data_IF_469006669354
#
_entry.id   IF_469006669354
#
_cell.length_a   1.000
_cell.length_b   1.000
_cell.length_c   1.000
_cell.angle_alpha   90.00
_cell.angle_beta   90.00
_cell.angle_gamma   90.00
#
_symmetry.space_group_name_H-M   'P 1'
#
loop_
_entity.id
_entity.type
_entity.pdbx_description
1 polymer ?
#
# COMPACT_ATOMS: atom_id res chain seq x y z
N UNK A 1 31.00 12.11 -22.10
CA UNK A 1 30.80 11.22 -23.12
C UNK A 1 29.55 10.02 -23.40
N UNK A 2 30.58 9.47 -22.23
CA UNK A 2 29.78 8.06 -22.00
C UNK A 2 28.30 7.73 -22.05
N UNK A 3 28.27 9.34 -20.79
CA UNK A 3 26.52 9.23 -20.60
C UNK A 3 25.47 9.80 -21.70
N UNK A 4 25.76 10.26 -23.05
CA UNK A 4 25.09 10.70 -24.03
C UNK A 4 25.16 9.13 -25.22
N UNK A 5 26.31 8.66 -25.07
CA UNK A 5 26.47 7.46 -25.71
C UNK A 5 25.15 6.12 -25.34
N UNK A 6 25.43 5.97 -23.97
CA UNK A 6 24.42 5.14 -23.48
C UNK A 6 22.65 5.37 -23.71
N UNK A 7 22.58 7.23 -23.40
CA UNK A 7 20.98 7.48 -23.86
C UNK A 7 20.48 7.50 -25.29
N UNK A 8 21.63 7.43 -26.09
CA UNK A 8 21.54 6.98 -27.63
C UNK A 8 21.19 5.73 -28.08
N UNK A 9 22.01 4.66 -27.32
CA UNK A 9 21.80 3.73 -27.53
C UNK A 9 20.52 3.27 -26.72
N UNK A 10 19.77 3.68 -25.47
CA UNK A 10 19.12 3.49 -25.24
C UNK A 10 17.83 3.87 -26.18
N UNK A 11 18.04 5.12 -26.40
CA UNK A 11 16.57 5.60 -28.15
C UNK A 11 16.28 4.63 -28.43
N UNK A 12 17.78 4.41 -29.38
CA UNK A 12 17.28 3.56 -30.80
C UNK A 12 16.96 1.88 -30.46
N UNK A 13 16.56 1.77 -29.10
CA UNK A 13 16.12 0.80 -28.74
C UNK A 13 14.49 0.82 -28.55
N UNK A 14 13.91 2.23 -28.22
CA UNK A 14 12.48 2.16 -28.76
C UNK A 14 11.94 2.46 -29.87
N UNK A 15 10.69 1.66 -29.91
CA UNK A 15 9.58 1.53 -31.05
C UNK A 15 9.28 2.73 -31.13
N UNK A 16 8.73 2.71 -32.57
CA UNK A 16 8.19 4.10 -32.88
C UNK A 16 6.81 4.64 -32.07
N UNK A 17 5.98 3.64 -31.83
CA UNK A 17 5.14 4.17 -30.81
C UNK A 17 5.42 4.97 -29.20
N UNK A 18 6.45 4.14 -28.63
CA UNK A 18 7.13 4.62 -27.89
C UNK A 18 7.41 6.38 -27.53
N UNK A 19 8.83 6.21 -28.77
CA UNK A 19 9.47 7.33 -29.17
C UNK A 19 8.29 8.50 -29.71
N UNK A 20 6.73 8.38 -30.22
CA UNK A 20 5.89 8.84 -30.52
C UNK A 20 5.20 9.60 -29.06
N UNK A 21 4.77 8.36 -28.13
CA UNK A 21 4.22 8.78 -27.03
C UNK A 21 5.37 10.02 -25.94
N UNK A 22 6.58 8.98 -26.06
CA UNK A 22 7.60 10.17 -25.07
C UNK A 22 7.58 11.85 -25.85
N UNK A 23 7.61 11.82 -27.23
CA UNK A 23 7.61 13.44 -27.85
C UNK A 23 6.21 14.13 -27.59
N UNK A 24 5.14 13.34 -27.54
CA UNK A 24 3.65 13.98 -27.61
C UNK A 24 3.81 14.42 -25.95
N UNK A 25 4.32 13.88 -25.36
CA UNK A 25 4.26 13.68 -23.71
C UNK A 25 5.19 14.98 -22.98
N UNK A 26 6.56 14.92 -24.28
CA UNK A 26 7.32 16.35 -23.41
C UNK A 26 6.84 17.70 -24.10
N UNK A 27 6.02 17.55 -25.17
CA UNK A 27 5.32 18.43 -25.67
C UNK A 27 4.25 19.46 -24.95
N UNK A 28 3.21 17.93 -24.45
CA UNK A 28 2.34 18.72 -23.06
C UNK A 28 2.39 19.00 -22.10
N UNK A 29 3.65 18.31 -21.50
CA UNK A 29 4.38 19.08 -20.05
C UNK A 29 5.27 20.22 -20.67
N UNK A 30 5.83 20.46 -21.70
CA UNK A 30 6.12 21.72 -21.44
C UNK A 30 5.26 22.98 -21.77
N UNK A 31 3.52 22.77 -22.25
CA UNK A 31 2.92 23.80 -21.89
C UNK A 31 2.14 23.79 -19.99
N UNK A 32 2.68 22.90 -19.52
CA UNK A 32 1.73 22.48 -18.34
C UNK A 32 2.56 22.88 -16.99
N UNK A 33 4.37 23.07 -17.12
CA UNK A 33 4.74 22.98 -16.20
C UNK A 33 5.92 24.07 -16.15
N UNK A 34 6.53 24.69 -15.16
CA UNK A 34 7.36 25.62 -15.04
C UNK A 34 9.15 24.91 -15.39
N UNK A 35 9.56 25.72 -15.62
CA UNK A 35 11.19 25.72 -16.52
C UNK A 35 11.92 24.71 -15.82
N UNK A 36 12.16 24.39 -14.35
CA UNK A 36 12.83 24.10 -13.72
C UNK A 36 12.34 23.03 -13.14
N UNK A 37 11.04 22.47 -12.99
CA UNK A 37 10.06 21.72 -13.22
C UNK A 37 10.63 20.43 -14.41
N UNK A 38 10.63 21.18 -15.49
CA UNK A 38 10.36 20.17 -17.01
C UNK A 38 11.75 19.92 -16.61
N UNK A 39 13.15 20.78 -16.29
CA UNK A 39 14.75 20.31 -16.57
C UNK A 39 14.83 18.92 -15.97
N UNK A 40 14.09 18.65 -14.26
CA UNK A 40 14.36 17.68 -13.64
C UNK A 40 13.29 16.43 -13.94
N UNK A 41 12.35 16.57 -14.76
CA UNK A 41 11.52 15.85 -15.25
C UNK A 41 12.45 14.86 -16.80
N UNK A 42 13.25 16.06 -17.00
CA UNK A 42 14.45 15.16 -18.30
C UNK A 42 15.00 14.33 -18.01
N UNK A 43 15.46 14.71 -16.62
CA UNK A 43 16.68 14.47 -15.87
C UNK A 43 16.49 13.19 -14.92
N UNK A 44 14.89 13.03 -14.96
CA UNK A 44 13.97 11.55 -14.52
C UNK A 44 13.71 10.63 -15.66
N UNK A 45 13.34 11.27 -16.69
CA UNK A 45 13.69 10.81 -17.69
C UNK A 45 14.64 9.98 -18.39
N UNK A 46 15.39 10.63 -19.06
CA UNK A 46 16.90 10.25 -19.14
C UNK A 46 17.33 9.09 -18.45
N UNK A 47 17.31 9.35 -17.19
CA UNK A 47 17.91 8.19 -15.69
C UNK A 47 16.99 6.84 -16.44
N UNK A 48 16.01 6.73 -15.90
CA UNK A 48 14.99 6.01 -16.58
C UNK A 48 15.58 4.91 -17.25
N UNK A 49 15.25 5.57 -18.67
CA UNK A 49 15.40 4.99 -19.96
C UNK A 49 16.65 4.33 -20.30
N UNK A 50 17.99 5.05 -19.51
CA UNK A 50 19.02 4.19 -19.86
C UNK A 50 19.03 3.07 -18.77
N UNK A 51 18.03 3.52 -17.62
CA UNK A 51 18.08 2.05 -16.52
C UNK A 51 17.18 0.78 -17.34
N UNK A 52 16.52 1.05 -18.33
CA UNK A 52 15.67 0.05 -18.61
C UNK A 52 16.65 -0.52 -19.54
N UNK A 53 16.81 -0.22 -20.78
CA UNK A 53 18.05 -0.38 -21.59
C UNK A 53 19.24 -1.48 -21.26
N UNK A 54 19.87 -1.18 -19.75
CA UNK A 54 20.46 -2.08 -19.06
C UNK A 54 19.84 -2.90 -18.97
N UNK A 55 18.76 -3.77 -18.56
CA UNK A 55 17.90 -4.81 -17.92
C UNK A 55 17.54 -5.42 -18.66
N UNK A 56 17.49 -5.30 -19.89
CA UNK A 56 16.79 -5.67 -21.25
C UNK A 56 17.17 -6.90 -22.72
N UNK A 57 17.85 -7.96 -21.52
CA UNK A 57 18.40 -9.08 -22.19
C UNK A 57 17.67 -9.86 -22.67
N UNK A 58 16.00 -9.81 -21.87
CA UNK A 58 14.67 -11.17 -22.46
C UNK A 58 13.74 -10.46 -21.79
N UNK A 59 12.70 -8.92 -22.42
CA UNK A 59 11.30 -9.45 -22.33
C UNK A 59 10.54 -8.46 -22.93
N UNK A 60 9.34 -8.91 -23.70
CA UNK A 60 8.41 -7.90 -24.44
C UNK A 60 7.91 -6.61 -23.44
N UNK A 61 7.83 -5.52 -23.54
CA UNK A 61 7.51 -4.29 -22.19
C UNK A 61 6.16 -4.46 -22.12
N UNK A 62 5.49 -4.60 -20.52
CA UNK A 62 4.45 -4.39 -20.43
C UNK A 62 3.75 -2.98 -21.03
N UNK A 63 2.46 -3.14 -21.45
CA UNK A 63 1.29 -1.45 -22.25
C UNK A 63 1.26 -1.00 -20.72
N UNK A 64 1.00 -1.80 -19.89
CA UNK A 64 1.11 -1.21 -18.82
C UNK A 64 1.17 -1.83 -16.66
N UNK A 65 1.32 -0.87 -16.28
CA UNK A 65 1.84 -1.12 -14.62
C UNK A 65 0.75 -1.19 -14.13
N UNK A 66 0.44 -2.02 -12.82
CA UNK A 66 -0.43 -1.89 -11.89
C UNK A 66 0.34 -2.41 -10.94
N UNK A 67 -0.22 -0.62 -9.85
CA UNK A 67 0.93 -0.64 -8.38
C UNK A 67 -0.76 -1.52 -7.49
N UNK A 68 0.00 -2.43 -7.06
CA UNK A 68 -1.58 -2.62 -5.59
C UNK A 68 -0.45 -2.83 -4.35
N UNK A 69 -1.31 -2.56 -3.57
CA UNK A 69 -0.77 -2.71 -1.87
C UNK A 69 -1.22 -4.11 -0.85
N UNK A 70 -0.56 -4.69 -0.83
CA UNK A 70 -0.50 -6.61 -0.31
C UNK A 70 -0.83 -7.04 -1.18
N UNK A 71 -0.28 -8.78 -1.03
CA UNK A 71 -0.19 -9.99 -1.46
C UNK A 71 -1.88 -10.56 -1.97
N UNK A 72 -2.67 -9.99 -1.14
CA UNK A 72 -3.99 -10.52 -1.41
C UNK A 72 -5.01 -9.98 -2.42
N UNK A 73 -4.22 -8.68 -2.42
CA UNK A 73 -5.16 -7.86 -3.62
C UNK A 73 -4.07 -8.46 -5.20
N UNK A 74 -2.77 -8.32 -4.65
CA UNK A 74 -1.95 -8.88 -5.88
C UNK A 74 -2.04 -10.30 -6.89
N UNK A 75 -2.22 -11.26 -5.51
CA UNK A 75 -2.80 -12.93 -6.01
C UNK A 75 -4.32 -12.87 -6.74
N UNK A 76 -4.96 -11.80 -5.91
CA UNK A 76 -6.50 -11.94 -6.87
C UNK A 76 -6.48 -11.51 -8.04
N UNK A 77 -5.79 -10.19 -8.42
CA UNK A 77 -5.49 -9.57 -9.81
C UNK A 77 -4.49 -10.13 -10.76
N UNK A 78 -3.63 -10.68 -10.42
CA UNK A 78 -2.52 -11.47 -11.21
C UNK A 78 -3.80 -12.82 -11.52
N UNK A 79 -4.67 -13.62 -10.47
CA UNK A 79 -5.90 -14.72 -11.10
C UNK A 79 -7.00 -13.96 -12.42
N UNK A 80 -7.33 -13.06 -12.24
CA UNK A 80 -8.05 -12.08 -12.40
C UNK A 80 -7.17 -11.74 -14.40
N UNK A 81 -6.08 -11.36 -14.69
CA UNK A 81 -5.49 -11.72 -15.64
C UNK A 81 -5.06 -12.72 -16.16
N UNK A 82 -4.78 -13.57 -15.65
CA UNK A 82 -4.10 -14.93 -16.41
C UNK A 82 -5.07 -16.13 -17.26
N UNK A 83 -6.22 -15.23 -17.38
CA UNK A 83 -6.69 -15.99 -18.66
C UNK A 83 -7.18 -15.23 -19.47
N UNK A 84 -6.62 -13.92 -19.78
CA UNK A 84 -6.90 -12.45 -20.83
C UNK A 84 -5.83 -12.22 -21.19
N UNK A 85 -5.75 -11.34 -22.09
CA UNK A 85 -4.39 -10.96 -23.21
C UNK A 85 -3.78 -10.06 -22.11
N UNK A 86 -4.30 -9.69 -21.04
CA UNK A 86 -3.91 -9.06 -20.25
C UNK A 86 -2.17 -9.38 -19.11
N UNK A 87 -2.08 -11.12 -19.67
CA UNK A 87 -1.16 -11.65 -19.01
C UNK A 87 0.18 -11.61 -19.33
N UNK A 88 -0.26 -11.37 -21.02
CA UNK A 88 1.02 -10.69 -21.43
C UNK A 88 1.68 -9.47 -21.87
N UNK A 89 0.07 -8.42 -21.65
CA UNK A 89 0.78 -6.99 -21.54
C UNK A 89 0.58 -6.04 -19.96
N UNK A 90 0.20 -6.95 -19.12
CA UNK A 90 0.46 -6.05 -17.54
C UNK A 90 1.36 -6.75 -17.21
N UNK A 91 2.18 -5.82 -16.36
CA UNK A 91 3.15 -5.51 -15.53
C UNK A 91 2.38 -5.42 -13.76
N UNK A 92 2.42 -6.38 -12.70
CA UNK A 92 2.26 -5.89 -11.34
C UNK A 92 3.05 -5.73 -10.30
N UNK A 93 3.52 -4.52 -10.15
CA UNK A 93 4.68 -4.36 -9.07
C UNK A 93 3.51 -4.67 -7.31
N UNK A 94 3.34 -4.62 -6.63
CA UNK A 94 3.19 -5.39 -5.60
C UNK A 94 4.06 -4.06 -4.15
N UNK A 95 3.56 -3.34 -3.77
CA UNK A 95 3.86 -3.03 -1.83
C UNK A 95 3.56 -4.04 -1.39
N UNK A 96 4.59 -4.75 -0.90
CA UNK A 96 4.08 -5.57 0.61
C UNK A 96 4.06 -4.81 1.87
N UNK A 97 3.12 -5.53 2.43
CA UNK A 97 2.99 -4.57 4.12
C UNK A 97 1.21 -3.91 4.02
N UNK A 98 1.16 -3.60 4.96
CA UNK A 98 0.43 -2.73 6.01
C UNK A 98 0.82 -1.14 6.07
N UNK A 99 0.55 -0.24 4.92
CA UNK A 99 1.39 0.88 5.43
C UNK A 99 0.90 1.77 6.05
N UNK A 100 -0.36 2.02 6.91
CA UNK A 100 -1.23 2.09 7.59
C UNK A 100 0.15 2.14 9.31
N UNK A 101 0.65 1.80 9.23
CA UNK A 101 0.92 0.95 10.64
C UNK A 101 2.89 1.10 10.70
N UNK A 102 3.44 1.07 11.45
CA UNK A 102 4.44 1.33 11.58
C UNK A 102 5.59 2.45 10.67
N UNK A 103 7.02 2.58 10.53
CA UNK A 103 7.32 3.99 10.25
C UNK A 103 7.78 4.08 9.10
N UNK A 104 7.22 4.95 8.13
CA UNK A 104 7.69 5.52 6.52
C UNK A 104 8.13 6.74 6.17
N UNK A 105 9.04 6.82 6.97
CA UNK A 105 10.35 7.96 6.99
C UNK A 105 11.21 7.49 6.22
N UNK A 106 11.05 8.29 5.04
CA UNK A 106 12.24 8.38 3.76
C UNK A 106 12.08 6.84 2.86
N UNK A 107 10.75 6.23 3.36
CA UNK A 107 10.45 4.86 2.67
C UNK A 107 10.86 4.51 1.22
N UNK A 108 10.96 5.79 0.51
CA UNK A 108 11.41 5.67 -0.59
C UNK A 108 13.43 5.31 -1.24
N UNK A 109 13.98 5.34 0.19
CA UNK A 109 15.20 5.04 0.39
C UNK A 109 15.39 3.43 1.18
N UNK A 110 16.50 2.85 0.56
CA UNK A 110 17.08 1.59 0.88
C UNK A 110 17.05 2.23 3.18
N UNK A 111 17.29 3.20 3.51
CA UNK A 111 17.89 3.41 4.67
C UNK A 111 16.06 3.57 5.14
N UNK A 112 15.20 4.03 5.02
CA UNK A 112 13.87 4.41 5.18
C UNK A 112 13.16 2.87 5.38
N UNK A 113 13.67 1.79 4.39
CA UNK A 113 13.08 0.36 4.50
C UNK A 113 13.55 -0.10 5.67
N UNK A 114 15.08 0.17 5.75
CA UNK A 114 15.60 -0.56 6.86
C UNK A 114 15.22 -0.41 8.52
N UNK A 115 15.08 1.14 8.45
CA UNK A 115 14.33 1.39 9.59
C UNK A 115 13.13 0.66 10.12
N UNK A 116 11.77 0.86 9.24
CA UNK A 116 10.67 0.14 8.92
C UNK A 116 10.80 -1.11 9.54
N UNK A 117 11.69 -2.06 8.84
CA UNK A 117 12.02 -3.61 9.03
C UNK A 117 12.72 -3.51 10.01
N UNK A 118 13.26 -2.89 10.68
CA UNK A 118 14.24 -2.75 11.96
C UNK A 118 12.86 -2.44 12.95
N UNK A 119 12.44 -1.69 12.81
CA UNK A 119 10.94 -1.26 14.38
C UNK A 119 10.06 -2.47 14.11
N UNK A 120 9.65 -3.10 12.90
CA UNK A 120 8.64 -4.41 13.12
C UNK A 120 9.87 -5.69 13.83
N UNK A 121 10.66 -5.78 13.64
CA UNK A 121 11.59 -6.67 14.32
C UNK A 121 11.85 -6.43 15.98
N UNK A 122 11.68 -5.45 16.45
CA UNK A 122 11.77 -4.89 17.66
C UNK A 122 10.31 -5.14 18.57
N UNK A 123 9.13 -4.84 17.56
CA UNK A 123 7.90 -4.39 18.29
C UNK A 123 7.72 -5.77 17.69
N UNK A 124 7.82 -6.47 16.82
CA UNK A 124 6.65 -7.67 16.76
C UNK A 124 7.38 -9.43 17.14
N UNK A 125 6.99 -10.09 17.54
CA UNK A 125 7.54 -11.43 18.18
C UNK A 125 6.99 -12.99 17.03
N UNK A 126 6.20 -12.96 15.83
CA UNK A 126 5.72 -13.99 15.04
C UNK A 126 7.22 -14.08 14.38
N UNK A 127 6.82 -15.86 14.19
CA UNK A 127 8.00 -15.94 13.08
C UNK A 127 9.18 -15.58 12.14
N UNK A 128 10.23 -14.22 12.55
CA UNK A 128 10.86 -13.89 11.45
C UNK A 128 11.11 -14.35 10.22
N UNK A 129 10.40 -15.36 9.77
CA UNK A 129 10.93 -16.09 8.67
C UNK A 129 10.97 -15.30 6.92
N UNK A 130 9.35 -14.26 7.13
CA UNK A 130 9.03 -14.14 6.37
C UNK A 130 9.12 -12.45 6.26
N UNK A 131 9.80 -11.60 7.40
CA UNK A 131 10.16 -10.46 7.46
C UNK A 131 11.17 -9.91 5.93
N UNK A 132 12.45 -10.77 6.26
CA UNK A 132 13.45 -10.57 4.90
C UNK A 132 12.65 -10.64 4.01
N UNK A 133 11.85 -11.27 3.51
CA UNK A 133 11.06 -11.44 2.34
C UNK A 133 10.40 -10.64 1.78
N UNK A 134 9.71 -9.64 3.05
CA UNK A 134 8.86 -8.38 2.93
C UNK A 134 9.86 -7.44 2.11
N UNK A 135 10.89 -7.17 3.51
CA UNK A 135 11.90 -6.34 3.21
C UNK A 135 12.27 -6.33 1.76
N UNK A 136 13.05 -7.54 1.25
CA UNK A 136 13.54 -7.96 -0.15
C UNK A 136 12.16 -7.63 -0.75
N UNK A 137 11.07 -7.33 -0.67
CA UNK A 137 9.99 -7.32 -1.92
C UNK A 137 9.74 -5.74 -2.09
N UNK A 138 9.94 -5.22 -0.71
CA UNK A 138 9.66 -3.75 -0.52
C UNK A 138 10.92 -2.90 -1.50
N UNK A 139 12.06 -3.29 -1.35
CA UNK A 139 13.65 -3.13 -1.83
C UNK A 139 13.11 -3.11 -3.49
N UNK A 140 12.62 -4.33 -4.33
CA UNK A 140 12.73 -4.15 -5.51
C UNK A 140 11.10 -3.22 -5.80
N UNK A 141 10.02 -3.19 -5.02
CA UNK A 141 9.12 -3.00 -5.34
C UNK A 141 9.11 -1.37 -5.77
N UNK A 142 10.05 -0.59 -4.93
CA UNK A 142 10.03 0.60 -5.06
C UNK A 142 11.45 0.66 -6.01
N UNK A 143 12.30 -0.39 -6.16
CA UNK A 143 13.03 0.57 -7.28
C UNK A 143 12.93 -0.05 -8.61
N UNK A 144 11.99 -0.87 -9.06
CA UNK A 144 10.65 -1.04 -10.27
C UNK A 144 9.65 -0.03 -10.22
N UNK A 145 9.44 0.89 -9.45
CA UNK A 145 8.61 2.06 -9.39
C UNK A 145 9.26 3.07 -10.01
N UNK A 146 10.37 3.11 -9.40
CA UNK A 146 11.61 4.24 -9.79
C UNK A 146 12.26 3.84 -11.32
N UNK A 147 12.34 2.89 -11.75
CA UNK A 147 12.38 2.47 -13.10
C UNK A 147 11.31 2.67 -13.95
N UNK A 148 10.22 2.74 -13.73
CA UNK A 148 9.19 2.51 -14.74
C UNK A 148 9.52 4.00 -15.75
N UNK A 149 9.65 2.88 -17.14
CA UNK A 149 9.36 4.05 -18.90
C UNK A 149 8.53 5.16 -18.56
N UNK A 150 9.36 6.53 -19.05
CA UNK A 150 8.16 7.70 -18.84
C UNK A 150 6.81 8.08 -19.67
N UNK A 151 6.74 6.89 -21.04
CA UNK A 151 5.76 6.56 -21.68
C UNK A 151 4.64 5.61 -21.19
N UNK A 152 4.90 4.83 -20.10
CA UNK A 152 4.15 3.42 -19.74
C UNK A 152 3.34 3.95 -18.79
N UNK A 153 1.87 3.31 -19.13
CA UNK A 153 0.48 3.98 -18.43
C UNK A 153 0.96 3.09 -16.96
N UNK A 154 0.29 4.01 -15.91
CA UNK A 154 0.32 3.90 -14.73
C UNK A 154 -0.85 3.53 -13.73
N UNK A 155 -1.52 2.33 -13.11
CA UNK A 155 -2.72 2.19 -12.77
C UNK A 155 -2.29 1.73 -10.86
N UNK A 156 -2.70 2.62 -10.23
CA UNK A 156 -2.52 2.68 -8.98
C UNK A 156 -3.91 2.41 -8.44
N UNK A 157 -4.21 1.09 -7.78
CA UNK A 157 -5.45 0.51 -6.59
C UNK A 157 -5.56 0.75 -5.85
N UNK A 158 -6.39 1.58 -5.51
CA UNK A 158 -6.67 2.20 -4.10
C UNK A 158 -8.31 1.70 -3.50
N UNK A 159 -8.01 1.75 -2.14
CA UNK A 159 -9.61 1.47 -1.52
C UNK A 159 -9.63 2.83 -0.25
N UNK A 160 -10.66 3.20 -0.01
CA UNK A 160 -11.25 3.64 1.24
C UNK A 160 -10.32 3.05 2.32
N UNK A 161 -8.88 3.08 2.47
CA UNK A 161 -8.33 2.83 3.76
C UNK A 161 -7.44 3.12 3.66
N UNK A 162 -6.16 3.53 5.44
CA UNK A 162 -5.25 4.08 5.00
C UNK A 162 -3.85 3.59 4.89
N UNK A 163 -4.38 1.99 4.79
CA UNK A 163 -2.72 1.38 4.24
C UNK A 163 -2.46 2.14 2.40
N UNK A 164 -3.84 1.21 2.01
CA UNK A 164 -3.53 1.50 0.46
C UNK A 164 -3.68 3.19 -0.01
N UNK A 165 -4.63 4.24 1.04
CA UNK A 165 -3.99 5.79 0.78
C UNK A 165 -3.16 6.42 1.06
N UNK A 166 -2.16 5.68 2.12
CA UNK A 166 -0.63 5.84 2.49
C UNK A 166 0.02 5.68 1.07
N UNK A 167 -0.21 4.32 0.93
CA UNK A 167 0.55 3.78 -0.23
C UNK A 167 0.54 4.87 -1.62
N UNK A 168 -0.71 5.56 -1.93
CA UNK A 168 -1.07 6.14 -3.00
C UNK A 168 0.04 7.33 -3.25
N UNK A 169 -0.01 7.71 -2.12
CA UNK A 169 0.86 9.37 -1.85
C UNK A 169 2.41 8.87 -1.84
N UNK A 170 2.78 8.04 -1.33
CA UNK A 170 4.27 7.33 -1.21
C UNK A 170 4.61 7.05 -2.75
N UNK A 171 3.98 6.40 -3.54
CA UNK A 171 4.02 6.09 -4.80
C UNK A 171 4.09 7.42 -5.74
N UNK A 172 2.67 8.28 -5.60
CA UNK A 172 3.24 9.36 -6.18
C UNK A 172 3.93 10.48 -5.99
N UNK A 173 4.70 10.73 -4.56
CA UNK A 173 5.94 10.93 -4.88
C UNK A 173 7.06 10.46 -5.06
N UNK A 174 7.34 9.33 -5.44
CA UNK A 174 8.29 8.41 -6.24
C UNK A 174 8.54 8.92 -7.84
N UNK A 175 7.13 8.96 -8.16
CA UNK A 175 6.96 9.56 -9.64
C UNK A 175 6.66 11.18 -9.64
N UNK A 176 6.71 11.58 -8.67
CA UNK A 176 6.60 12.73 -9.03
C UNK A 176 7.45 13.63 -9.50
N UNK A 177 8.60 13.20 -10.31
CA UNK A 177 9.19 13.97 -11.18
C UNK A 177 8.84 12.74 -13.19
N UNK A 178 8.23 12.08 -13.00
CA UNK A 178 7.95 11.35 -14.21
C UNK A 178 6.81 11.71 -14.95
N UNK A 179 6.64 11.74 -16.26
CA UNK A 179 5.73 12.41 -16.94
C UNK A 179 4.43 11.07 -17.40
N UNK A 180 4.44 10.21 -17.03
CA UNK A 180 3.48 9.03 -17.20
C UNK A 180 2.22 9.54 -16.85
N UNK A 181 1.07 8.68 -17.41
CA UNK A 181 -0.09 9.00 -17.38
C UNK A 181 -0.46 7.85 -15.81
N UNK A 182 -0.98 9.18 -14.86
CA UNK A 182 -1.19 7.85 -13.82
C UNK A 182 -2.72 7.63 -13.55
N UNK A 183 -3.30 6.44 -13.19
CA UNK A 183 -4.60 6.45 -12.88
C UNK A 183 -4.60 5.93 -11.62
N UNK A 184 -5.87 6.26 -10.71
CA UNK A 184 -6.67 6.15 -9.81
C UNK A 184 -7.39 5.03 -10.01
N UNK A 185 -7.33 3.63 -9.30
CA UNK A 185 -8.60 2.94 -9.54
C UNK A 185 -8.96 2.72 -8.10
N UNK A 186 -9.89 3.62 -7.81
CA UNK A 186 -10.66 3.19 -6.41
C UNK A 186 -11.41 1.97 -6.28
N UNK A 187 -11.19 0.91 -5.31
CA UNK A 187 -12.20 -0.04 -5.90
C UNK A 187 -13.07 0.13 -5.02
N UNK A 188 -13.45 0.67 -3.78
CA UNK A 188 -14.43 1.49 -3.26
C UNK A 188 -15.38 1.87 -4.13
N UNK A 189 -14.87 3.10 -5.08
CA UNK A 189 -15.68 3.91 -6.22
C UNK A 189 -16.43 3.35 -6.67
N UNK A 190 -15.73 2.38 -7.37
CA UNK A 190 -15.56 1.22 -8.34
C UNK A 190 -16.97 0.27 -8.29
N UNK A 191 -16.76 0.17 -7.16
CA UNK A 191 -17.78 -1.14 -6.66
C UNK A 191 -19.03 -0.41 -6.17
N UNK A 192 -19.18 0.98 -5.71
CA UNK A 192 -20.64 1.48 -5.60
C UNK A 192 -21.24 1.74 -7.03
N UNK A 193 -20.56 2.43 -7.80
CA UNK A 193 -20.87 2.58 -9.05
C UNK A 193 -21.94 1.84 -10.14
N UNK A 194 -20.95 0.41 -9.87
CA UNK A 194 -21.42 -0.75 -10.12
C UNK A 194 -22.47 -1.33 -9.27
N UNK A 195 -22.28 -1.68 -7.94
CA UNK A 195 -23.51 -2.48 -7.07
C UNK A 195 -24.48 -2.01 -6.70
N UNK A 196 -24.11 -0.14 -6.22
CA UNK A 196 -24.88 0.41 -5.43
C UNK A 196 -26.47 0.61 -5.85
N UNK A 197 -27.56 -0.42 -5.08
CA UNK A 197 -29.23 -0.02 -5.45
C UNK A 197 -29.32 1.07 -4.34
N UNK A 198 -30.22 2.16 -4.44
CA UNK A 198 -30.56 3.13 -4.09
C UNK A 198 -31.15 2.81 -2.57
N UNK A 199 -32.10 1.58 -2.88
CA UNK A 199 -32.88 1.11 -1.58
C UNK A 199 -32.32 0.37 -0.82
N UNK A 200 -30.74 -0.18 -0.35
CA UNK A 200 -30.43 -0.99 0.58
C UNK A 200 -29.42 -0.30 1.24
N UNK A 201 -29.76 0.32 2.40
CA UNK A 201 -28.90 1.34 3.41
C UNK A 201 -27.64 0.29 4.43
N UNK A 202 -27.50 -1.10 4.14
CA UNK A 202 -26.96 -1.48 4.11
C UNK A 202 -25.77 -2.74 3.66
N UNK A 203 -25.03 -1.58 2.10
CA UNK A 203 -23.61 -1.95 1.64
C UNK A 203 -22.51 -1.87 2.00
N UNK A 204 -21.99 -3.24 2.44
CA UNK A 204 -20.64 -3.27 3.22
C UNK A 204 -19.65 -3.50 2.27
N UNK A 205 -19.46 -2.62 1.73
CA UNK A 205 -17.87 -2.81 0.80
C UNK A 205 -16.87 -3.46 1.89
N UNK A 206 -16.21 -4.26 1.05
CA UNK A 206 -14.92 -4.77 1.83
C UNK A 206 -13.93 -4.07 2.08
N UNK A 207 -13.32 -4.17 3.30
CA UNK A 207 -12.47 -3.22 3.88
C UNK A 207 -10.96 -2.98 3.23
N UNK A 208 -10.66 -3.69 2.25
CA UNK A 208 -9.41 -3.10 1.29
C UNK A 208 -10.04 -4.15 -0.11
N UNK A 209 -9.17 -3.31 -0.90
CA UNK A 209 -9.41 -4.38 -2.50
C UNK A 209 -8.54 -5.37 -2.20
N UNK A 210 -8.32 -6.51 -1.08
CA UNK A 210 -7.68 -7.70 -0.85
C UNK A 210 -8.70 -8.43 -0.56
N UNK A 211 -9.81 -7.68 -0.43
CA UNK A 211 -10.78 -8.23 0.07
C UNK A 211 -11.64 -8.53 -1.22
N UNK A 212 -12.01 -8.18 -2.35
CA UNK A 212 -12.49 -8.49 -4.14
C UNK A 212 -11.89 -9.84 -4.22
N UNK A 213 -13.23 -10.56 -4.95
CA UNK A 213 -13.00 -11.50 -5.68
C UNK A 213 -12.44 -11.11 -6.93
N UNK A 214 -11.28 -11.76 -7.45
CA UNK A 214 -10.50 -11.44 -9.09
C UNK A 214 -11.67 -11.60 -10.07
N UNK A 215 -13.07 -11.54 -10.39
CA UNK A 215 -14.18 -11.48 -11.29
C UNK A 215 -14.33 -10.04 -11.03
N UNK A 216 -14.56 -9.80 -9.81
CA UNK A 216 -15.02 -7.84 -9.63
C UNK A 216 -13.66 -6.76 -9.95
N UNK A 217 -12.59 -7.60 -9.86
CA UNK A 217 -11.56 -6.34 -10.44
C UNK A 217 -10.91 -6.74 -11.04
N UNK A 218 -11.46 -7.49 -12.16
CA UNK A 218 -11.32 -7.97 -13.51
C UNK A 218 -12.64 -6.84 -13.83
N UNK A 219 -13.96 -6.75 -13.83
CA UNK A 219 -14.66 -5.82 -14.18
C UNK A 219 -14.69 -4.58 -14.16
N UNK A 220 -13.85 -4.00 -12.74
CA UNK A 220 -13.52 -2.53 -12.50
C UNK A 220 -12.62 -2.44 -13.29
N UNK A 221 -11.29 -3.39 -13.44
CA UNK A 221 -10.47 -2.50 -14.65
C UNK A 221 -10.81 -2.65 -16.34
N UNK A 222 -11.59 -3.42 -16.33
CA UNK A 222 -12.04 -3.28 -18.08
C UNK A 222 -13.46 -2.17 -18.09
N UNK A 223 -14.32 -1.88 -17.29
CA UNK A 223 -15.84 -1.22 -17.09
C UNK A 223 -15.46 -0.16 -16.61
N UNK A 224 -14.80 0.81 -15.74
CA UNK A 224 -14.73 1.33 -14.32
C UNK A 224 -14.08 2.56 -15.65
N UNK A 225 -14.91 3.66 -15.80
CA UNK A 225 -13.87 4.73 -16.55
C UNK A 225 -12.79 5.59 -15.94
N UNK A 226 -11.72 5.16 -16.26
CA UNK A 226 -10.42 5.66 -15.94
C UNK A 226 -9.99 6.90 -16.56
N UNK A 227 -10.07 7.99 -15.99
CA UNK A 227 -9.38 9.30 -16.06
C UNK A 227 -7.93 9.57 -16.05
N UNK A 228 -7.45 9.58 -16.66
CA UNK A 228 -5.88 10.62 -16.24
C UNK A 228 -6.08 11.35 -14.51
N UNK A 229 -5.06 11.30 -14.06
CA UNK A 229 -4.87 11.96 -12.73
C UNK A 229 -4.56 13.58 -13.21
N UNK A 230 -5.52 14.42 -13.22
CA UNK A 230 -4.94 15.75 -13.59
C UNK A 230 -3.56 16.12 -12.63
N UNK A 231 -2.79 17.22 -13.26
CA UNK A 231 -1.46 17.51 -12.48
C UNK A 231 -1.78 18.27 -11.28
N UNK A 232 -2.61 18.94 -10.68
CA UNK A 232 -2.85 19.53 -9.61
C UNK A 232 -3.24 18.61 -8.52
N UNK A 233 -4.44 17.47 -8.76
CA UNK A 233 -4.33 16.43 -7.56
C UNK A 233 -3.12 15.97 -7.90
N UNK A 234 -2.17 15.36 -8.61
CA UNK A 234 -1.06 14.43 -8.88
C UNK A 234 -0.21 15.31 -7.63
N UNK A 235 0.20 16.72 -8.35
CA UNK A 235 1.09 17.38 -7.22
C UNK A 235 0.50 17.56 -5.82
N UNK A 236 -0.48 17.61 -5.28
CA UNK A 236 -0.86 17.81 -3.96
C UNK A 236 -0.99 16.35 -3.41
N UNK A 237 -1.19 15.16 -3.90
CA UNK A 237 -0.79 14.27 -3.25
C UNK A 237 0.95 13.85 -3.18
N UNK A 238 1.30 13.94 -3.86
CA UNK A 238 2.94 13.81 -4.06
C UNK A 238 3.42 14.78 -2.98
N UNK A 239 2.66 15.94 -2.68
CA UNK A 239 3.66 16.66 -1.69
C UNK A 239 3.00 16.12 -0.05
N UNK A 240 1.72 15.57 -0.23
CA UNK A 240 1.12 14.68 0.86
C UNK A 240 2.22 13.46 1.64
N UNK A 241 2.56 13.01 0.12
CA UNK A 241 3.54 11.50 0.25
C UNK A 241 4.55 12.17 0.73
N UNK A 242 5.28 13.56 0.70
CA UNK A 242 6.39 14.14 0.93
C UNK A 242 6.68 13.89 2.10
N UNK A 243 5.24 14.92 2.72
CA UNK A 243 4.99 15.03 4.34
C UNK A 243 5.27 14.21 4.96
N UNK A 244 4.11 12.73 4.96
CA UNK A 244 4.13 11.98 5.12
C UNK A 244 5.33 10.69 5.92
N UNK A 245 6.80 11.00 4.38
CA UNK A 245 7.70 10.43 4.73
C UNK A 245 9.00 11.50 5.97
N UNK A 246 8.51 12.95 6.09
CA UNK A 246 9.27 13.87 7.33
C UNK A 246 8.68 13.68 8.50
N UNK A 247 7.75 12.82 8.77
CA UNK A 247 6.75 12.78 10.32
C UNK A 247 6.93 11.36 10.82
N UNK A 248 7.55 11.38 11.80
CA UNK A 248 7.72 10.68 12.33
C UNK A 248 6.46 9.78 13.35
N UNK A 249 5.61 9.08 12.63
CA UNK A 249 4.36 8.35 12.97
C UNK A 249 4.31 7.20 12.70
N UNK A 250 3.42 6.02 13.86
CA UNK A 250 3.80 4.81 13.64
C UNK A 250 2.29 3.60 13.29
N UNK A 251 1.13 5.09 13.52
CA UNK A 251 -0.14 4.59 12.96
C UNK A 251 -1.22 5.63 12.28
N UNK A 252 -1.43 5.12 11.09
CA UNK A 252 -2.05 5.86 10.20
C UNK A 252 -3.95 6.06 10.59
N UNK A 253 -5.02 6.94 9.73
CA UNK A 253 -6.02 6.34 10.14
C UNK A 253 -6.93 6.90 8.51
N UNK A 254 -7.93 6.49 8.30
CA UNK A 254 -8.48 6.70 7.21
C UNK A 254 -10.00 7.24 7.28
N UNK A 255 -10.34 8.50 7.75
CA UNK A 255 -11.45 9.17 8.49
C UNK A 255 -11.77 9.92 7.31
N UNK A 256 -13.28 10.45 7.24
CA UNK A 256 -13.78 11.33 6.42
C UNK A 256 -13.46 11.82 4.74
N UNK A 257 -12.82 10.73 4.55
CA UNK A 257 -11.96 10.96 3.44
C UNK A 257 -10.65 11.67 3.15
N UNK A 258 -9.95 11.73 4.30
CA UNK A 258 -8.49 12.16 4.50
C UNK A 258 -7.63 11.24 5.32
N UNK A 259 -6.69 11.35 5.15
CA UNK A 259 -5.42 10.64 5.66
C UNK A 259 -5.03 10.83 6.86
N UNK A 260 -4.56 10.53 8.21
CA UNK A 260 -4.81 11.29 9.13
C UNK A 260 -3.66 10.95 10.18
N UNK A 261 -2.41 11.37 10.74
CA UNK A 261 -1.73 10.46 11.68
C UNK A 261 -2.50 10.04 12.95
N UNK A 262 -1.84 9.24 13.80
CA UNK A 262 -2.73 8.83 14.78
C UNK A 262 -1.64 8.23 15.86
N UNK A 263 -2.18 8.53 17.02
CA UNK A 263 -1.70 8.07 18.24
C UNK A 263 -1.58 6.44 18.37
N UNK A 264 -0.94 5.78 18.64
CA UNK A 264 -0.23 4.39 18.74
C UNK A 264 -0.94 3.41 19.65
N UNK A 265 -1.83 4.35 20.82
CA UNK A 265 -2.86 3.81 21.38
C UNK A 265 -3.87 3.84 20.68
N UNK A 266 -4.00 4.00 19.53
CA UNK A 266 -5.76 4.47 19.22
C UNK A 266 -6.57 3.34 19.59
N UNK A 267 -5.70 1.95 19.20
CA UNK A 267 -6.68 0.87 19.58
C UNK A 267 -7.34 0.46 20.76
N UNK A 268 -6.23 0.66 21.76
CA UNK A 268 -6.28 0.13 22.94
C UNK A 268 -7.51 -0.15 23.73
N UNK A 269 -8.03 1.16 23.77
CA UNK A 269 -9.47 0.92 24.27
C UNK A 269 -10.87 0.40 23.56
N UNK A 270 -10.25 -0.34 22.45
CA UNK A 270 -10.77 -1.29 21.32
C UNK A 270 -10.94 -2.64 21.78
N UNK A 271 -9.61 -2.57 22.18
CA UNK A 271 -9.31 -4.34 22.74
C UNK A 271 -9.55 -4.44 23.70
N UNK A 272 -9.61 -3.77 25.07
CA UNK A 272 -10.01 -3.55 26.37
C UNK A 272 -11.95 -4.01 25.76
N UNK A 273 -12.46 -2.66 25.30
CA UNK A 273 -13.79 -3.53 24.85
C UNK A 273 -14.02 -4.75 24.39
N UNK A 274 -13.39 -5.20 23.38
CA UNK A 274 -13.16 -6.48 22.97
C UNK A 274 -13.04 -7.55 23.81
N UNK A 275 -12.25 -7.42 25.07
CA UNK A 275 -12.13 -8.10 26.11
C UNK A 275 -13.19 -8.67 27.18
N UNK A 276 -13.94 -6.85 26.89
CA UNK A 276 -14.96 -7.11 28.14
C UNK A 276 -16.34 -7.55 27.35
N UNK A 277 -16.69 -7.83 26.35
CA UNK A 277 -17.55 -8.46 25.54
C UNK A 277 -17.41 -9.92 25.64
N UNK A 278 -15.92 -10.27 25.44
CA UNK A 278 -15.61 -11.67 25.46
C UNK A 278 -15.58 -12.26 27.14
N UNK A 279 -15.39 -11.77 28.12
CA UNK A 279 -15.99 -11.92 29.76
C UNK A 279 -17.22 -12.02 29.50
N UNK A 280 -18.04 -11.53 29.35
CA UNK A 280 -19.56 -11.37 29.57
C UNK A 280 -20.12 -12.53 28.86
N UNK A 281 -19.78 -12.66 27.26
CA UNK A 281 -19.97 -14.08 26.70
C UNK A 281 -19.84 -15.19 26.90
N UNK A 282 -18.52 -15.04 27.80
CA UNK A 282 -17.85 -17.13 28.01
C UNK A 282 -18.81 -17.23 29.92
N UNK A 283 -19.44 -16.09 30.34
CA UNK A 283 -20.14 -16.30 31.59
C UNK A 283 -19.25 -16.21 32.63
N UNK A 284 -18.06 -16.94 32.76
CA UNK A 284 -17.33 -16.94 33.82
C UNK A 284 -16.07 -15.63 33.75
N UNK A 285 -15.62 -15.34 34.41
CA UNK A 285 -14.31 -14.06 34.56
C UNK A 285 -12.98 -15.23 34.84
N UNK A 286 -12.43 -16.04 33.65
CA UNK A 286 -11.36 -16.23 33.65
C UNK A 286 -10.25 -16.22 32.21
N UNK A 287 -9.43 -16.37 31.73
CA UNK A 287 -7.97 -16.40 31.31
C UNK A 287 -8.84 -16.92 29.48
N UNK A 288 -8.74 -15.87 28.61
CA UNK A 288 -8.62 -16.46 27.30
C UNK A 288 -7.97 -16.51 26.30
N UNK A 289 -7.83 -17.54 25.43
CA UNK A 289 -6.42 -17.52 24.48
C UNK A 289 -6.41 -15.98 23.54
N UNK A 290 -5.01 -15.19 23.56
CA UNK A 290 -5.35 -14.16 23.18
C UNK A 290 -5.44 -13.98 21.17
N UNK A 291 -4.74 -14.88 20.73
CA UNK A 291 -5.69 -15.31 19.35
C UNK A 291 -7.45 -14.93 19.29
N UNK A 292 -7.96 -15.62 20.27
CA UNK A 292 -9.13 -15.33 20.26
C UNK A 292 -9.98 -13.68 20.32
N UNK A 293 -8.63 -13.18 21.57
CA UNK A 293 -9.20 -11.82 21.78
C UNK A 293 -8.72 -10.97 20.35
N UNK A 294 -7.78 -11.37 19.96
CA UNK A 294 -7.29 -11.02 18.16
C UNK A 294 -7.90 -10.85 17.66
N UNK A 295 -8.52 -12.42 17.07
CA UNK A 295 -9.62 -12.38 16.27
C UNK A 295 -11.18 -11.90 16.37
N UNK A 296 -11.32 -11.50 17.64
CA UNK A 296 -12.47 -10.21 17.93
C UNK A 296 -12.43 -9.27 17.44
N UNK A 297 -10.89 -8.25 17.75
CA UNK A 297 -10.95 -7.22 17.50
C UNK A 297 -10.77 -7.60 15.82
N UNK A 298 -9.91 -8.44 15.65
CA UNK A 298 -10.26 -8.25 13.76
C UNK A 298 -11.43 -7.84 12.93
N UNK A 299 -12.51 -8.68 13.63
CA UNK A 299 -13.59 -9.09 13.57
C UNK A 299 -14.67 -7.81 13.38
N UNK A 300 -14.06 -6.46 14.37
CA UNK A 300 -14.95 -5.87 14.84
C UNK A 300 -14.44 -4.01 14.47
N UNK A 301 -13.23 -4.25 14.34
CA UNK A 301 -12.28 -3.43 13.88
C UNK A 301 -12.66 -2.70 12.44
N UNK A 302 -12.94 -1.35 12.02
CA UNK A 302 -13.45 -0.81 11.47
C UNK A 302 -11.73 -0.84 10.53
N UNK A 303 -11.04 0.20 11.14
CA UNK A 303 -9.77 0.68 10.72
C UNK A 303 -8.57 -0.54 10.66
N UNK A 304 -8.80 -1.40 9.74
CA UNK A 304 -7.91 -2.40 10.20
C UNK A 304 -6.15 -2.33 9.80
N UNK A 305 -5.12 -2.79 10.91
CA UNK A 305 -3.68 -2.52 11.36
C UNK A 305 -3.60 -3.90 10.99
N UNK A 306 -3.58 -5.04 10.65
CA UNK A 306 -3.12 -6.61 11.10
C UNK A 306 -3.16 -6.94 12.37
N UNK A 307 -3.19 -8.55 12.05
CA UNK A 307 -3.03 -9.05 13.84
C UNK A 307 -1.69 -8.94 14.12
N UNK A 308 -0.81 -9.04 13.92
CA UNK A 308 1.01 -8.31 14.45
C UNK A 308 0.54 -7.34 15.23
N UNK A 309 -0.46 -6.23 14.51
CA UNK A 309 -0.08 -4.73 15.29
C UNK A 309 -1.05 -4.76 16.32
N UNK A 310 -1.88 -6.12 16.29
CA UNK A 310 -2.96 -5.72 17.87
C UNK A 310 -2.68 -7.00 18.77
N UNK A 311 -1.52 -7.97 18.59
CA UNK A 311 -1.06 -8.12 18.88
C UNK A 311 0.35 -7.33 20.15
N UNK A 312 1.20 -6.72 19.39
CA UNK A 312 1.87 -5.78 19.59
C UNK A 312 0.94 -4.59 20.67
N UNK A 313 0.12 -4.27 20.69
CA UNK A 313 -0.75 -3.61 21.62
C UNK A 313 -1.00 -4.44 22.25
N UNK A 314 -1.70 -5.39 22.82
CA UNK A 314 -1.87 -6.25 23.26
C UNK A 314 -1.23 -6.46 24.51
N UNK A 315 0.70 -7.23 23.88
CA UNK A 315 1.46 -6.91 25.15
C UNK A 315 2.21 -5.44 25.72
N UNK A 316 1.65 -4.38 24.91
CA UNK A 316 1.62 -2.98 25.59
C UNK A 316 0.72 -3.12 26.84
N UNK A 317 -0.26 -3.64 26.64
CA UNK A 317 -1.51 -3.47 27.52
C UNK A 317 -0.92 -4.39 28.48
N UNK A 318 -0.51 -5.63 28.50
CA UNK A 318 0.27 -6.41 29.36
C UNK A 318 1.30 -5.67 29.93
N UNK A 319 2.12 -4.75 29.42
CA UNK A 319 2.90 -4.15 30.42
C UNK A 319 2.63 -3.00 31.41
N UNK A 320 1.46 -2.49 30.94
CA UNK A 320 0.82 -1.64 31.83
C UNK A 320 -0.16 -2.23 32.51
N UNK A 321 0.22 -3.40 33.07
CA UNK A 321 -0.66 -4.28 33.81
C UNK A 321 -2.43 -4.15 33.71
N UNK A 322 -2.69 -3.51 32.67
CA UNK A 322 -4.38 -3.50 32.15
C UNK A 322 -4.60 -5.25 31.56
N UNK A 323 -4.06 -6.19 30.96
CA UNK A 323 -4.21 -7.26 31.46
C UNK A 323 -3.34 -8.25 32.10
N UNK A 324 -3.95 -9.06 32.76
CA UNK A 324 -3.00 -9.83 33.38
C UNK A 324 -2.90 -11.80 32.32
N UNK A 325 -1.81 -11.88 32.62
CA UNK A 325 -1.35 -13.30 31.43
C UNK A 325 -0.68 -14.30 32.03
N UNK A 326 -1.01 -15.56 31.38
CA UNK A 326 -0.14 -17.00 31.47
C UNK A 326 0.84 -17.73 29.96
N UNK A 327 1.58 -18.35 29.95
CA UNK A 327 2.25 -18.20 28.78
C UNK A 327 3.09 -18.08 28.27
N UNK A 328 3.32 -18.43 27.18
CA UNK A 328 4.82 -17.65 26.19
C UNK A 328 4.07 -16.28 25.24
N UNK A 329 4.76 -15.33 25.81
CA UNK A 329 4.60 -13.94 24.61
C UNK A 329 5.56 -14.05 23.47
N UNK A 330 6.01 -14.97 22.88
CA UNK A 330 7.14 -15.26 21.92
C UNK A 330 5.84 -15.62 20.81
N UNK A 331 4.52 -15.74 20.69
CA UNK A 331 3.37 -15.60 19.65
C UNK A 331 2.13 -15.54 20.38
N UNK A 332 1.10 -15.22 19.34
CA UNK A 332 -0.10 -14.77 19.96
C UNK A 332 -1.13 -15.98 20.07
N UNK A 333 -0.63 -17.12 19.96
CA UNK A 333 -0.78 -18.50 20.05
C UNK A 333 -0.47 -19.07 21.09
N UNK A 334 0.40 -18.60 22.02
CA UNK A 334 0.86 -19.27 22.67
C UNK A 334 1.02 -18.64 24.12
N UNK A 335 -0.19 -17.80 24.19
CA UNK A 335 -0.63 -17.27 25.62
C UNK A 335 -1.84 -17.27 25.82
N UNK A 336 -2.27 -16.34 26.89
CA UNK A 336 -3.80 -16.20 27.57
C UNK A 336 -3.72 -15.04 28.18
N UNK A 337 -4.46 -14.28 27.81
CA UNK A 337 -4.72 -13.14 29.07
C UNK A 337 -6.37 -13.20 29.46
N UNK A 338 -6.37 -12.12 30.72
CA UNK A 338 -7.78 -12.09 31.40
C UNK A 338 -7.93 -10.33 31.18
N UNK A 339 -8.64 -9.48 31.41
CA UNK A 339 -8.59 -8.04 31.47
C UNK A 339 -8.54 -8.29 33.24
N UNK A 340 -7.80 -6.85 34.08
CA UNK A 340 -7.92 -7.04 35.27
C UNK A 340 -9.12 -6.59 35.44
N UNK A 341 -9.69 -7.12 36.85
CA UNK A 341 -10.88 -7.47 36.95
C UNK A 341 -11.41 -5.48 37.47
N UNK A 342 -10.75 -4.72 37.74
CA UNK A 342 -11.22 -3.35 38.01
C UNK A 342 -11.96 -2.71 37.10
N UNK A 343 -11.30 -3.33 35.78
CA UNK A 343 -11.62 -2.40 34.59
C UNK A 343 -12.37 -3.16 33.43
N UNK A 344 -13.32 -4.66 34.44
CA UNK A 344 -14.47 -4.80 34.04
C UNK A 344 -15.79 -3.84 33.91
N UNK A 345 -15.43 -2.71 34.96
CA UNK A 345 -16.60 -2.07 35.30
C UNK A 345 -17.30 -0.81 34.21
#
# INVERSE_FOLDING_TARGET
MENINQLKRAISKLDEREVKALLNLIFIRSEQCEEDEMIRILQSMKKSLIQVSRNEEKKEHPQTVHIVFGDSTAGSLKFAFRKTTYAKTEEIIVLPDILSVGPIESLQTKEGIENRFQWFKENYRDDFKNLEEYKQGMLKAIEKIKAIPPYQKVIIWTCENAAEQTGLRIVLYILQNKVNDVFELNTFKAFHEFFTYPMLEEEQFPRSSGELTPEKLLQFYEQFELRPMNFAKRNALSDEGQNLMLIENHLRTWEHGELRDSNIERGDDFIIHCAKKLHKEQGTYDYMKSARLIGEVIGHMQQYTGDEWIEYRLRDLISKEIFEYRGDLSAMRLYEVKLKKELLH
#
